data_IF_437257188408
#
_entry.id   IF_437257188408
#
_cell.length_a   1.000
_cell.length_b   1.000
_cell.length_c   1.000
_cell.angle_alpha   90.00
_cell.angle_beta   90.00
_cell.angle_gamma   90.00
#
_symmetry.space_group_name_H-M   'P 1'
#
loop_
_entity.id
_entity.type
_entity.pdbx_description
1 polymer ?
#
# COMPACT_ATOMS: atom_id res chain seq x y z
N UNK A 1 5.72 -4.96 -26.73
CA UNK A 1 5.14 -4.42 -25.52
C UNK A 1 6.72 -3.10 -24.91
N UNK A 2 6.68 -2.20 -24.57
CA UNK A 2 7.60 -1.04 -24.81
C UNK A 2 8.09 -1.28 -23.11
N UNK A 3 9.07 -2.09 -22.97
CA UNK A 3 9.70 -2.75 -21.37
C UNK A 3 9.54 -1.01 -20.58
N UNK A 4 8.79 -0.76 -19.68
CA UNK A 4 9.26 -0.17 -18.65
C UNK A 4 9.87 -0.42 -17.90
N UNK A 5 11.32 -0.33 -18.50
CA UNK A 5 12.64 -0.93 -17.56
C UNK A 5 13.15 0.36 -16.95
N UNK A 6 12.37 0.76 -16.16
CA UNK A 6 12.79 1.69 -14.76
C UNK A 6 13.96 1.05 -14.45
N UNK A 7 15.07 1.42 -15.00
CA UNK A 7 16.34 0.58 -14.44
C UNK A 7 16.31 -0.11 -13.49
N UNK A 8 16.71 -1.27 -12.78
CA UNK A 8 16.72 -2.12 -11.65
C UNK A 8 17.03 -1.33 -10.65
N UNK A 9 17.88 -0.83 -10.72
CA UNK A 9 18.63 0.13 -9.63
C UNK A 9 17.74 1.55 -9.52
N UNK A 10 16.62 1.81 -10.02
CA UNK A 10 15.83 3.19 -10.05
C UNK A 10 14.44 2.47 -8.96
N UNK A 11 14.30 1.13 -9.08
CA UNK A 11 13.07 0.66 -8.15
C UNK A 11 12.84 1.10 -7.28
N UNK A 12 14.47 1.10 -6.39
CA UNK A 12 14.50 0.89 -4.61
C UNK A 12 14.28 2.22 -4.27
N UNK A 13 14.81 3.19 -4.84
CA UNK A 13 14.99 4.80 -4.91
C UNK A 13 13.30 5.09 -5.10
N UNK A 14 12.83 4.56 -5.68
CA UNK A 14 10.70 4.88 -6.31
C UNK A 14 10.35 4.39 -5.16
N UNK A 15 10.28 3.12 -4.68
CA UNK A 15 9.42 2.21 -4.20
C UNK A 15 9.91 3.43 -2.46
N UNK A 16 10.83 3.69 -1.89
CA UNK A 16 11.47 4.14 -0.75
C UNK A 16 10.64 5.46 -0.55
N UNK A 17 10.73 6.25 -1.93
CA UNK A 17 9.97 7.30 -1.91
C UNK A 17 8.77 7.69 -2.27
N UNK A 18 7.62 6.74 -2.66
CA UNK A 18 6.27 6.38 -2.78
C UNK A 18 5.76 5.60 -1.06
N UNK A 19 6.81 4.71 -0.71
CA UNK A 19 6.03 3.98 0.48
C UNK A 19 6.46 5.10 1.11
N UNK A 20 7.59 6.07 1.74
CA UNK A 20 7.46 7.15 2.79
C UNK A 20 6.09 8.14 3.05
N UNK A 21 5.45 8.60 1.93
CA UNK A 21 4.45 9.24 1.76
C UNK A 21 3.36 8.50 2.68
N UNK A 22 3.52 7.20 2.98
CA UNK A 22 2.64 7.00 3.74
C UNK A 22 1.97 6.98 5.21
N UNK A 23 3.54 7.09 6.08
CA UNK A 23 3.56 8.11 7.01
C UNK A 23 3.17 9.44 7.43
N UNK A 24 3.80 10.34 6.38
CA UNK A 24 3.18 11.69 5.90
C UNK A 24 1.78 11.66 5.89
N UNK A 25 0.77 11.23 4.91
CA UNK A 25 -0.40 10.59 5.14
C UNK A 25 -1.34 10.02 6.54
N UNK A 26 -0.23 9.41 7.14
CA UNK A 26 -0.51 8.92 8.61
C UNK A 26 -0.40 10.14 9.38
N UNK A 27 0.50 10.70 9.42
CA UNK A 27 0.63 11.95 10.48
C UNK A 27 -0.43 13.04 9.99
N UNK A 28 -0.29 13.70 8.91
CA UNK A 28 -1.10 14.85 8.35
C UNK A 28 -2.83 14.45 8.35
N UNK A 29 -3.21 13.19 7.67
CA UNK A 29 -4.65 13.00 7.94
C UNK A 29 -5.30 12.39 9.17
N UNK A 30 -4.23 11.45 9.73
CA UNK A 30 -5.29 11.00 11.30
C UNK A 30 -6.33 12.12 12.33
N UNK A 31 -5.21 13.72 11.84
CA UNK A 31 -5.91 14.70 13.11
C UNK A 31 -7.48 14.53 12.30
N UNK A 32 -7.65 14.12 10.94
CA UNK A 32 -8.91 14.87 9.96
C UNK A 32 -9.76 13.52 9.82
N UNK A 33 -9.32 12.10 9.58
CA UNK A 33 -10.19 11.17 9.59
C UNK A 33 -9.55 9.72 10.36
N UNK A 34 -10.41 8.57 11.16
CA UNK A 34 -10.03 7.95 11.83
C UNK A 34 -8.99 6.69 10.62
N UNK A 35 -8.28 5.93 11.13
CA UNK A 35 -7.26 5.16 10.79
C UNK A 35 -7.68 4.25 9.50
N UNK A 36 -8.51 3.50 9.52
CA UNK A 36 -9.48 2.41 8.92
C UNK A 36 -9.88 3.66 7.34
N UNK A 37 -10.78 4.46 7.98
CA UNK A 37 -11.24 5.19 6.67
C UNK A 37 -10.27 5.90 5.85
N UNK A 38 -9.33 6.36 6.57
CA UNK A 38 -8.38 7.49 5.85
C UNK A 38 -7.04 6.20 5.03
N UNK A 39 -6.63 4.51 5.70
CA UNK A 39 -6.32 3.33 4.80
C UNK A 39 -7.46 2.97 3.69
N UNK A 40 -8.80 3.26 3.99
CA UNK A 40 -9.75 2.67 2.86
C UNK A 40 -9.62 3.85 2.01
N UNK A 41 -9.37 5.00 1.74
CA UNK A 41 -9.39 5.78 0.43
C UNK A 41 -8.09 5.41 0.00
N UNK A 42 -6.95 5.52 0.50
CA UNK A 42 -5.66 4.96 -0.09
C UNK A 42 -5.89 3.46 -0.75
N UNK A 43 -6.41 2.61 -0.14
CA UNK A 43 -6.09 1.11 -0.71
C UNK A 43 -7.24 1.13 -1.73
N UNK A 44 -8.17 2.25 -1.82
CA UNK A 44 -9.37 2.15 -2.74
C UNK A 44 -8.64 3.06 -4.05
N UNK A 45 -8.02 4.35 -3.96
CA UNK A 45 -7.48 4.76 -4.80
C UNK A 45 -6.28 4.28 -6.01
N UNK A 46 -5.48 3.12 -5.02
CA UNK A 46 -4.74 2.18 -5.23
C UNK A 46 -5.20 1.32 -6.02
N UNK A 47 -6.27 0.94 -5.62
CA UNK A 47 -7.00 -0.34 -6.78
C UNK A 47 -7.26 0.45 -7.98
N UNK A 48 -7.99 1.35 -7.91
CA UNK A 48 -8.24 1.91 -9.17
C UNK A 48 -7.48 1.89 -10.50
N UNK A 49 -5.69 2.67 -9.90
CA UNK A 49 -4.66 2.76 -10.32
C UNK A 49 -4.46 1.87 -11.11
N UNK A 50 -4.30 0.56 -10.04
CA UNK A 50 -3.49 -0.75 -10.29
C UNK A 50 -4.56 -1.25 -11.80
N UNK A 51 -6.08 -1.45 -11.43
CA UNK A 51 -6.78 -1.49 -12.65
C UNK A 51 -6.50 -0.84 -13.77
N UNK A 52 -6.33 0.48 -13.82
CA UNK A 52 -5.70 0.96 -14.97
C UNK A 52 -4.76 0.13 -15.76
N UNK A 53 -3.98 0.14 -14.62
CA UNK A 53 -2.52 -0.20 -15.60
C UNK A 53 -2.56 -1.67 -15.60
N UNK A 54 -3.08 -2.67 -15.39
CA UNK A 54 -3.47 -3.62 -15.46
C UNK A 54 -4.58 -4.05 -17.00
N UNK A 55 -5.59 -3.03 -17.15
CA UNK A 55 -6.06 -2.97 -18.44
C UNK A 55 -4.91 -2.84 -19.48
N UNK A 56 -4.36 -1.66 -19.09
CA UNK A 56 -3.31 -1.25 -20.47
C UNK A 56 -2.47 -2.11 -21.10
N UNK A 57 -2.06 -3.38 -19.69
CA UNK A 57 -0.91 -4.26 -19.76
C UNK A 57 -1.31 -5.45 -20.15
N UNK A 58 -3.26 -5.77 -20.39
CA UNK A 58 -3.42 -6.94 -20.60
C UNK A 58 -2.70 -7.91 -19.76
N UNK A 59 -3.03 -7.48 -18.46
CA UNK A 59 -2.38 -8.90 -17.38
C UNK A 59 -2.97 -9.94 -17.12
N UNK A 60 -2.78 -11.07 -17.08
CA UNK A 60 -3.15 -12.46 -16.99
C UNK A 60 -3.48 -12.30 -15.50
N UNK A 61 -5.21 -12.52 -15.30
CA UNK A 61 -5.92 -12.93 -13.86
C UNK A 61 -5.37 -14.15 -13.46
N UNK A 62 -5.06 -14.75 -12.10
CA UNK A 62 -5.05 -15.87 -11.75
C UNK A 62 -6.06 -16.75 -11.87
N UNK A 63 -5.85 -18.30 -12.95
CA UNK A 63 -6.87 -19.15 -13.32
C UNK A 63 -7.05 -20.12 -11.99
N UNK A 64 -6.11 -20.20 -11.46
CA UNK A 64 -6.69 -21.41 -9.63
C UNK A 64 -7.28 -19.96 -8.73
N UNK A 65 -8.42 -21.00 -8.13
CA UNK A 65 -9.19 -20.10 -7.29
C UNK A 65 -8.27 -20.19 -5.74
N UNK A 66 -7.62 -21.57 -5.75
CA UNK A 66 -6.74 -21.64 -4.61
C UNK A 66 -5.36 -20.12 -4.46
N UNK A 67 -4.98 -20.44 -5.63
CA UNK A 67 -4.23 -18.81 -6.21
C UNK A 67 -4.74 -17.54 -5.93
N UNK A 68 -6.17 -17.40 -6.44
CA UNK A 68 -7.03 -15.76 -5.63
C UNK A 68 -7.20 -15.90 -4.19
N UNK A 69 -7.37 -17.44 -3.76
CA UNK A 69 -7.87 -17.23 -2.39
C UNK A 69 -6.05 -16.42 -1.30
N UNK A 70 -5.21 -17.41 -2.13
CA UNK A 70 -3.84 -16.56 -0.94
C UNK A 70 -3.69 -15.13 -1.46
N UNK A 71 -3.85 -14.83 -2.68
CA UNK A 71 -4.11 -13.34 -3.03
C UNK A 71 -4.96 -12.71 -1.96
N UNK A 72 -6.02 -12.87 -1.91
CA UNK A 72 -7.11 -12.42 -0.43
C UNK A 72 -6.62 -12.40 0.31
N UNK A 73 -5.69 -13.77 1.32
CA UNK A 73 -5.42 -13.44 2.26
C UNK A 73 -3.95 -12.53 2.69
N UNK A 74 -3.39 -12.94 1.80
CA UNK A 74 -1.97 -11.96 1.29
C UNK A 74 -2.03 -10.38 1.47
N UNK A 75 -2.98 -9.78 0.77
CA UNK A 75 -3.67 -8.98 0.75
C UNK A 75 -3.74 -8.10 1.35
N UNK A 76 -5.20 -9.09 2.44
CA UNK A 76 -5.96 -8.95 3.81
C UNK A 76 -4.72 -8.58 4.59
N UNK A 77 -3.99 -9.22 4.74
CA UNK A 77 -2.93 -9.47 6.00
C UNK A 77 -1.87 -8.44 5.72
N UNK A 78 -0.96 -8.08 4.55
CA UNK A 78 -0.50 -6.43 4.39
C UNK A 78 -1.36 -5.17 4.53
N UNK A 79 -2.46 -5.37 4.22
CA UNK A 79 -3.46 -3.94 3.34
C UNK A 79 -4.35 -3.80 4.90
N UNK A 80 -4.62 -4.88 5.07
CA UNK A 80 -5.58 -4.87 6.48
C UNK A 80 -5.07 -4.73 7.58
N UNK A 81 -4.28 -5.51 8.35
CA UNK A 81 -3.84 -6.09 9.50
C UNK A 81 -2.57 -5.10 9.84
N UNK A 82 -1.75 -5.75 8.74
CA UNK A 82 -0.21 -5.09 9.03
C UNK A 82 -0.51 -3.34 9.11
N UNK A 83 -0.59 -2.42 7.84
CA UNK A 83 -1.34 -1.23 7.82
C UNK A 83 -2.37 -0.35 8.79
N UNK A 84 -3.22 -1.20 8.76
CA UNK A 84 -4.46 -0.97 9.82
C UNK A 84 -3.68 -0.62 11.08
N UNK A 85 -2.98 -1.45 11.66
CA UNK A 85 -2.10 -1.98 12.96
C UNK A 85 -1.20 -0.68 13.12
N UNK A 86 -0.70 -0.08 12.21
CA UNK A 86 0.16 1.23 12.15
C UNK A 86 -0.89 2.10 12.07
N UNK A 87 -1.42 2.74 11.77
CA UNK A 87 -2.10 3.76 11.39
C UNK A 87 -2.74 3.73 12.50
N UNK A 88 -3.43 2.54 13.29
CA UNK A 88 -3.63 2.44 14.47
C UNK A 88 -2.89 3.07 16.01
N UNK A 89 -1.89 2.25 15.70
CA UNK A 89 -0.54 2.63 16.36
C UNK A 89 -0.01 4.36 16.47
N UNK A 90 -0.35 4.75 15.34
CA UNK A 90 0.30 6.23 15.08
C UNK A 90 -1.05 7.16 15.59
N UNK A 91 -2.45 6.66 15.86
CA UNK A 91 -3.68 7.45 16.05
C UNK A 91 -3.61 7.15 17.86
N UNK A 92 -3.07 6.13 18.25
CA UNK A 92 -3.18 5.88 19.84
C UNK A 92 -1.40 6.58 20.04
N UNK A 93 -0.53 7.29 19.65
CA UNK A 93 0.26 8.63 20.09
C UNK A 93 1.61 8.35 19.44
N UNK A 94 1.87 6.90 19.15
CA UNK A 94 3.15 6.51 18.12
C UNK A 94 3.21 7.75 17.38
N UNK A 95 5.22 8.14 17.35
CA UNK A 95 5.49 8.81 16.63
C UNK A 95 5.95 8.46 15.58
N UNK A 96 5.28 8.90 13.58
CA UNK A 96 5.24 8.09 12.81
C UNK A 96 6.60 7.57 12.37
N UNK A 97 7.57 8.75 12.66
CA UNK A 97 8.85 8.76 12.33
C UNK A 97 9.07 6.82 13.37
N UNK A 98 8.62 6.66 14.63
CA UNK A 98 9.22 5.49 14.77
C UNK A 98 8.68 4.56 14.58
N UNK A 99 7.34 4.76 14.46
CA UNK A 99 6.77 3.68 13.64
C UNK A 99 6.98 3.30 12.41
N UNK A 100 7.92 4.27 11.70
CA UNK A 100 8.52 3.89 10.41
C UNK A 100 9.63 3.53 10.80
N UNK A 101 10.87 3.31 11.60
CA UNK A 101 11.32 3.05 12.25
C UNK A 101 11.27 1.62 12.54
N UNK A 102 10.37 0.65 12.79
CA UNK A 102 10.45 -0.11 13.12
C UNK A 102 9.52 -1.09 12.36
N UNK A 103 9.30 -0.92 11.16
CA UNK A 103 8.33 -1.64 10.73
C UNK A 103 9.14 -1.33 8.69
N UNK A 104 10.14 -0.15 8.47
CA UNK A 104 10.94 -0.64 7.23
C UNK A 104 12.18 -0.97 7.39
#
# INVERSE_FOLDING_TARGET
MKNITLSARLTPWLFVWIWSTGFLAAKYGLPYAEPFTLLSYRIVLTMIVMLLIMRINKSIWPSSRLAFFHLMVTGFLIHGVYLGGVFQAIKWGMPAGLASMIIG
#
